data_IF_506869691979
#
_entry.id   IF_506869691979
#
_cell.length_a   1.000
_cell.length_b   1.000
_cell.length_c   1.000
_cell.angle_alpha   90.00
_cell.angle_beta   90.00
_cell.angle_gamma   90.00
#
_symmetry.space_group_name_H-M   'P 1'
#
loop_
_entity.id
_entity.type
_entity.pdbx_description
1 polymer ?
#
# COMPACT_ATOMS: atom_id res chain seq x y z
N UNK A 1 27.86 -4.31 -9.43
CA UNK A 1 27.07 -4.97 -8.43
C UNK A 1 25.93 -5.24 -8.77
N UNK A 2 25.62 -6.42 -9.17
CA UNK A 2 24.32 -6.45 -9.38
C UNK A 2 23.15 -6.71 -8.20
N UNK A 3 23.49 -5.95 -7.20
CA UNK A 3 22.56 -6.26 -6.01
C UNK A 3 21.14 -6.17 -5.89
N UNK A 4 20.60 -4.95 -7.18
CA UNK A 4 19.37 -5.31 -7.38
C UNK A 4 18.46 -6.45 -7.78
N UNK A 5 19.45 -6.81 -9.14
CA UNK A 5 19.08 -8.26 -9.61
C UNK A 5 19.56 -9.28 -9.49
N UNK A 6 20.27 -9.33 -8.17
CA UNK A 6 21.13 -10.71 -7.53
C UNK A 6 20.12 -11.09 -6.22
N UNK A 7 19.19 -10.05 -5.65
CA UNK A 7 18.52 -11.21 -4.57
C UNK A 7 17.70 -12.07 -4.46
N UNK A 8 17.19 -12.95 -4.18
CA UNK A 8 16.27 -14.09 -4.22
C UNK A 8 14.95 -12.86 -4.01
N UNK A 9 13.82 -13.32 -4.78
CA UNK A 9 12.28 -12.60 -4.84
C UNK A 9 12.03 -12.20 -3.24
N UNK A 10 11.69 -13.50 -2.33
CA UNK A 10 11.25 -12.85 -0.64
C UNK A 10 12.84 -12.27 -0.39
N UNK A 11 13.35 -12.07 -0.47
CA UNK A 11 14.51 -10.91 0.26
C UNK A 11 14.00 -9.73 -0.22
N UNK A 12 14.08 -9.94 -1.89
CA UNK A 12 14.27 -8.45 -2.35
C UNK A 12 12.82 -8.02 -1.73
N UNK A 13 11.47 -8.48 -1.95
CA UNK A 13 9.96 -8.00 -1.84
C UNK A 13 10.18 -7.06 -0.20
N UNK A 14 10.71 -8.18 0.78
CA UNK A 14 11.20 -7.79 2.34
C UNK A 14 11.99 -6.47 2.35
N UNK A 15 12.91 -6.86 1.59
CA UNK A 15 13.68 -5.28 1.43
C UNK A 15 13.00 -4.13 0.84
N UNK A 16 12.42 -4.55 -0.17
CA UNK A 16 11.66 -3.18 -0.62
C UNK A 16 10.17 -2.58 0.37
N UNK A 17 9.46 -3.70 1.08
CA UNK A 17 8.70 -3.36 2.18
C UNK A 17 9.54 -2.46 3.52
N UNK A 18 10.43 -2.81 4.06
CA UNK A 18 11.05 -2.14 4.70
C UNK A 18 12.02 -1.15 4.51
N UNK A 19 12.03 -0.25 2.97
CA UNK A 19 12.62 0.66 2.60
C UNK A 19 11.11 1.75 2.14
N UNK A 20 9.98 1.10 2.16
CA UNK A 20 9.27 1.85 2.07
C UNK A 20 8.30 2.17 2.74
N UNK A 21 8.74 1.68 4.05
CA UNK A 21 8.39 1.90 5.37
C UNK A 21 8.81 3.12 5.76
N UNK A 22 10.92 2.82 5.28
CA UNK A 22 11.52 4.12 6.01
C UNK A 22 11.97 5.01 5.37
N UNK A 23 11.09 5.18 4.02
CA UNK A 23 11.06 6.52 3.39
C UNK A 23 9.62 6.85 4.01
N UNK A 24 8.40 6.39 4.44
CA UNK A 24 7.72 6.90 4.97
C UNK A 24 8.00 7.80 5.98
N UNK A 25 8.89 7.13 6.57
CA UNK A 25 9.27 7.89 8.66
C UNK A 25 10.10 8.99 8.36
N UNK A 26 10.97 8.94 6.87
CA UNK A 26 11.77 10.24 7.10
C UNK A 26 10.58 11.19 5.93
N UNK A 27 9.82 11.02 5.63
CA UNK A 27 8.78 12.09 5.00
C UNK A 27 8.93 11.85 3.70
N UNK A 28 9.91 11.04 3.38
CA UNK A 28 9.56 11.39 2.07
C UNK A 28 8.79 10.29 1.39
N UNK A 29 7.95 10.98 1.27
CA UNK A 29 6.42 10.18 1.07
C UNK A 29 5.96 9.75 -0.60
N UNK A 30 6.63 10.54 -1.35
CA UNK A 30 6.82 10.04 -2.95
C UNK A 30 7.59 9.10 -3.20
N UNK A 31 8.68 8.87 -2.51
CA UNK A 31 9.51 7.51 -2.97
C UNK A 31 8.76 6.68 -2.12
N UNK A 32 8.26 6.92 -0.88
CA UNK A 32 7.86 5.98 0.01
C UNK A 32 6.43 5.10 -1.25
N UNK A 33 5.45 6.41 -1.89
CA UNK A 33 4.38 5.89 -2.60
C UNK A 33 5.54 4.97 -4.02
N UNK A 34 6.32 5.17 -4.38
CA UNK A 34 6.68 4.64 -5.54
C UNK A 34 7.12 3.01 -5.72
N UNK A 35 7.31 3.14 -4.43
CA UNK A 35 8.10 1.72 -3.48
C UNK A 35 6.41 0.68 -3.43
N UNK A 36 5.80 1.50 -2.65
CA UNK A 36 5.04 0.72 -2.67
C UNK A 36 4.39 0.04 -3.87
N UNK A 37 3.90 0.92 -4.87
CA UNK A 37 3.52 0.82 -6.12
C UNK A 37 4.20 -0.56 -7.15
N UNK A 38 5.09 -0.50 -6.93
CA UNK A 38 6.30 -1.69 -7.38
C UNK A 38 5.92 -2.86 -6.60
N UNK A 39 5.80 -2.82 -5.15
CA UNK A 39 4.79 -4.07 -4.20
C UNK A 39 3.91 -4.22 -5.00
N UNK A 40 3.03 -3.67 -5.17
CA UNK A 40 1.66 -4.20 -5.87
C UNK A 40 1.78 -4.70 -7.23
N UNK A 41 2.28 -4.25 -7.88
CA UNK A 41 3.42 -5.18 -9.24
C UNK A 41 3.67 -6.57 -8.87
N UNK A 42 4.31 -6.67 -7.83
CA UNK A 42 5.08 -8.00 -7.22
C UNK A 42 4.31 -9.10 -7.71
N UNK A 43 4.72 -10.07 -8.05
CA UNK A 43 4.05 -11.49 -8.54
C UNK A 43 3.18 -12.18 -7.13
N UNK A 44 4.18 -11.54 -6.05
CA UNK A 44 3.73 -12.26 -4.47
C UNK A 44 3.00 -10.95 -3.82
N UNK A 45 1.80 -11.33 -3.06
CA UNK A 45 0.98 -9.85 -2.51
C UNK A 45 1.85 -9.64 -1.68
N UNK A 46 1.82 -8.16 -1.23
CA UNK A 46 2.13 -7.13 0.16
C UNK A 46 1.49 -6.49 0.46
N UNK A 47 1.12 -7.12 1.89
CA UNK A 47 0.29 -6.24 2.37
C UNK A 47 0.69 -4.92 2.75
N UNK A 48 2.13 -4.90 3.15
CA UNK A 48 2.89 -3.41 3.38
C UNK A 48 2.86 -2.46 1.66
N UNK A 49 2.54 -3.15 0.79
CA UNK A 49 2.49 -2.08 -0.40
C UNK A 49 1.53 -1.92 -0.92
N UNK A 50 0.43 -2.58 -0.31
CA UNK A 50 -1.03 -1.73 -0.35
C UNK A 50 -1.73 -1.18 0.25
N UNK A 51 -1.12 -1.24 1.82
CA UNK A 51 -1.36 0.02 3.23
C UNK A 51 -0.67 0.91 2.51
N UNK A 52 0.81 0.96 2.24
CA UNK A 52 1.41 1.53 1.88
C UNK A 52 0.65 2.82 0.96
N UNK A 53 0.61 2.22 -0.09
CA UNK A 53 -0.06 3.08 -1.46
C UNK A 53 -1.72 3.99 -0.63
N UNK A 54 -2.52 3.03 -0.23
CA UNK A 54 -3.50 3.48 0.54
C UNK A 54 -3.43 4.90 1.38
N UNK A 55 -2.08 4.91 2.15
CA UNK A 55 -2.28 5.80 3.13
C UNK A 55 -1.65 6.95 2.34
N UNK A 56 -0.83 6.60 1.21
CA UNK A 56 -0.42 7.58 0.49
C UNK A 56 -1.25 8.71 -0.21
N UNK A 57 -2.47 7.88 -0.89
CA UNK A 57 -3.20 8.84 -1.38
C UNK A 57 -4.65 8.86 -0.59
N UNK A 58 -4.63 8.48 0.24
CA UNK A 58 -5.42 9.27 1.90
C UNK A 58 -4.87 10.80 1.82
N UNK A 59 -3.70 10.26 2.57
CA UNK A 59 -3.10 11.70 3.31
C UNK A 59 -2.31 12.52 2.90
N UNK A 60 -1.51 11.98 1.83
CA UNK A 60 -0.73 12.84 1.04
C UNK A 60 -1.68 13.50 -0.16
N UNK A 61 -1.83 12.77 -0.93
CA UNK A 61 -2.63 13.18 -2.29
C UNK A 61 -3.89 13.71 -1.84
N UNK A 62 -4.37 13.23 -0.94
CA UNK A 62 -6.57 13.26 -0.43
C UNK A 62 -7.46 13.00 -1.47
N UNK A 63 -7.17 11.54 -2.05
CA UNK A 63 -7.16 11.57 -3.55
C UNK A 63 -7.98 9.97 -3.00
N UNK A 64 -9.54 10.26 -2.23
CA UNK A 64 -9.69 8.88 -1.05
C UNK A 64 -10.40 7.52 -2.52
N UNK A 65 -10.45 8.22 -3.69
CA UNK A 65 -11.05 7.23 -4.75
C UNK A 65 -10.02 6.39 -5.19
N UNK A 66 -8.66 6.96 -5.42
CA UNK A 66 -7.90 6.33 -5.30
C UNK A 66 -7.46 5.55 -4.60
N UNK A 67 -7.45 5.99 -2.83
CA UNK A 67 -7.18 4.89 -1.97
C UNK A 67 -7.65 3.63 -2.15
N UNK A 68 -9.14 4.02 -1.82
CA UNK A 68 -10.12 2.64 -2.18
C UNK A 68 -10.03 1.96 -3.38
N UNK A 69 -9.61 2.13 -4.37
CA UNK A 69 -9.36 1.38 -5.72
C UNK A 69 -8.19 0.53 -4.96
N UNK A 70 -6.91 1.44 -4.53
CA UNK A 70 -6.00 0.34 -4.06
C UNK A 70 -6.22 -0.69 -3.22
N UNK A 71 -6.90 -0.29 -1.98
CA UNK A 71 -7.44 -1.30 -0.72
C UNK A 71 -8.36 -2.59 -1.35
N UNK A 72 -9.48 -2.23 -2.52
CA UNK A 72 -10.19 -3.32 -3.14
C UNK A 72 -9.21 -4.38 -4.08
N UNK A 73 -8.30 -3.68 -4.80
CA UNK A 73 -6.92 -4.23 -5.12
C UNK A 73 -6.41 -5.40 -4.55
N UNK A 74 -6.03 -4.83 -3.39
CA UNK A 74 -5.22 -5.79 -2.27
C UNK A 74 -6.48 -6.55 -1.72
N UNK A 75 -7.46 -6.44 -1.51
CA UNK A 75 -8.58 -7.64 -1.11
C UNK A 75 -8.58 -8.45 -1.58
N UNK A 76 -8.71 -8.39 -3.20
CA UNK A 76 -8.59 -9.45 -4.16
C UNK A 76 -7.36 -10.32 -4.56
N UNK A 77 -5.85 -9.52 -4.06
CA UNK A 77 -5.19 -10.58 -3.80
C UNK A 77 -4.69 -11.28 -2.76
N UNK A 78 -5.54 -10.53 -1.38
CA UNK A 78 -4.63 -11.13 0.00
C UNK A 78 -5.19 -12.45 -0.17
N UNK A 79 -3.97 -13.16 0.62
CA UNK A 79 -3.89 -14.47 0.24
C UNK A 79 -4.23 -15.22 1.66
N UNK A 80 -4.63 -14.35 3.20
CA UNK A 80 -5.36 -14.98 4.16
C UNK A 80 -6.31 -13.61 4.30
N UNK A 81 -7.47 -14.36 5.58
CA UNK A 81 -8.45 -13.84 5.87
C UNK A 81 -8.16 -12.62 6.82
N UNK A 82 -7.09 -12.79 7.77
CA UNK A 82 -6.56 -11.70 8.47
C UNK A 82 -6.56 -10.06 6.83
N UNK A 83 -5.28 -11.00 6.42
CA UNK A 83 -5.45 -9.58 5.76
C UNK A 83 -6.53 -8.75 4.80
N UNK A 84 -7.59 -10.28 4.79
CA UNK A 84 -8.41 -9.43 3.85
C UNK A 84 -9.05 -8.16 4.87
N UNK A 85 -9.41 -9.35 6.32
CA UNK A 85 -9.99 -8.51 7.23
C UNK A 85 -9.58 -7.07 7.25
N UNK A 86 -8.48 -7.12 7.66
CA UNK A 86 -7.43 -5.59 7.62
C UNK A 86 -7.68 -4.67 6.92
N UNK A 87 -7.75 -4.78 5.54
CA UNK A 87 -7.64 -3.90 3.95
C UNK A 87 -9.74 -3.76 4.12
N UNK A 88 -10.39 -4.80 4.50
CA UNK A 88 -12.04 -4.13 4.74
C UNK A 88 -12.36 -3.34 5.31
N UNK A 89 -11.27 -3.60 6.87
CA UNK A 89 -11.85 -2.58 7.66
C UNK A 89 -10.90 -0.83 7.57
N UNK A 90 -9.98 -1.00 7.08
CA UNK A 90 -8.97 0.18 6.14
C UNK A 90 -10.48 0.92 5.19
N UNK A 91 -10.73 0.39 3.93
CA UNK A 91 -11.79 0.13 3.55
C UNK A 91 -13.20 1.19 3.76
N UNK A 92 -13.62 0.32 4.77
CA UNK A 92 -15.19 0.72 5.70
C UNK A 92 -14.54 2.27 6.03
N UNK A 93 -13.84 1.74 6.62
CA UNK A 93 -13.60 3.40 7.50
C UNK A 93 -13.43 4.80 6.30
N UNK A 94 -12.77 4.27 5.51
CA UNK A 94 -12.11 5.43 4.65
C UNK A 94 -13.38 5.92 3.49
N UNK A 95 -14.40 4.42 3.03
CA UNK A 95 -15.34 4.95 2.51
C UNK A 95 -16.64 6.03 3.53
N UNK A 96 -16.45 5.44 4.63
CA UNK A 96 -17.35 6.54 5.40
C UNK A 96 -16.59 8.43 5.35
N UNK A 97 -15.33 7.97 5.69
CA UNK A 97 -14.70 9.67 5.95
C UNK A 97 -15.04 10.10 4.36
N UNK A 98 -14.76 9.53 3.43
CA UNK A 98 -15.28 10.14 2.13
C UNK A 98 -16.80 10.47 1.68
N UNK A 99 -17.51 9.85 2.07
CA UNK A 99 -19.06 9.90 2.10
C UNK A 99 -19.22 11.53 3.20
N UNK A 100 -18.41 11.12 4.67
CA UNK A 100 -18.89 12.09 5.11
C UNK A 100 -18.22 13.67 4.52
N UNK A 101 -16.74 13.70 3.90
CA UNK A 101 -16.74 14.75 3.37
C UNK A 101 -17.41 15.21 2.44
N UNK A 102 -18.45 14.88 1.30
CA UNK A 102 -19.30 15.12 0.10
C UNK A 102 -20.33 16.06 0.58
N UNK A 103 -20.90 15.22 2.14
CA UNK A 103 -22.18 16.43 3.04
C UNK A 103 -21.27 17.32 3.26
N UNK A 104 -19.82 17.35 3.31
CA UNK A 104 -19.24 18.60 4.43
C UNK A 104 -18.93 19.86 3.73
#
# INVERSE_FOLDING_TARGET
MALAGGLPEPIRRKALENLSVAYRRAGEHDRSRDVCLDLMHHPEFSMVGYEGAAIYYERVAHDFEAALRVLQEGMTRAETERCKMLLQSRWDRLQQKALAMDFG
#
